data_IF_550115987090
#
_entry.id   IF_550115987090
#
_cell.length_a   1.000
_cell.length_b   1.000
_cell.length_c   1.000
_cell.angle_alpha   90.00
_cell.angle_beta   90.00
_cell.angle_gamma   90.00
#
_symmetry.space_group_name_H-M   'P 1'
#
loop_
_entity.id
_entity.type
_entity.pdbx_description
1 polymer ?
#
# COMPACT_ATOMS: atom_id res chain seq x y z
N UNK A 1 13.29 -6.50 2.41
CA UNK A 1 13.58 -5.30 3.71
C UNK A 1 11.87 -5.30 4.38
N UNK A 2 11.83 -5.82 5.23
CA UNK A 2 10.59 -5.85 5.93
C UNK A 2 9.25 -4.91 5.42
N UNK A 3 8.19 -5.16 5.52
CA UNK A 3 7.39 -4.31 5.20
C UNK A 3 6.14 -4.27 5.56
N UNK A 4 5.98 -3.04 7.01
CA UNK A 4 4.31 -2.86 7.24
C UNK A 4 3.37 -2.83 6.73
N UNK A 5 2.40 -3.46 6.64
CA UNK A 5 1.27 -2.89 6.08
C UNK A 5 0.21 -1.50 7.56
N UNK A 6 0.00 -1.00 6.12
CA UNK A 6 -0.56 0.29 7.12
C UNK A 6 -1.64 0.71 6.78
N UNK A 7 -2.82 0.89 7.42
CA UNK A 7 -4.26 1.47 7.26
C UNK A 7 -3.98 3.39 7.04
N UNK A 8 -4.46 3.89 6.21
CA UNK A 8 -4.08 4.91 5.39
C UNK A 8 -5.35 5.75 5.21
N UNK A 9 -5.54 6.84 5.15
CA UNK A 9 -6.75 7.59 4.69
C UNK A 9 -6.14 9.04 3.87
N UNK A 10 -6.88 8.99 2.62
CA UNK A 10 -6.77 10.07 1.55
C UNK A 10 -6.59 11.14 2.30
N UNK A 11 -5.87 12.04 2.33
CA UNK A 11 -6.01 13.63 2.77
C UNK A 11 -5.60 14.75 1.55
N UNK A 12 -5.91 14.23 0.24
CA UNK A 12 -6.37 15.34 -1.12
C UNK A 12 -4.90 14.79 -1.75
N UNK A 13 -4.54 15.20 -2.63
CA UNK A 13 -3.70 15.34 -4.09
C UNK A 13 -2.56 16.67 -3.71
N UNK A 14 -1.43 16.31 -3.67
CA UNK A 14 0.03 16.80 -4.04
C UNK A 14 0.94 17.12 -4.83
N UNK A 15 1.14 17.58 -5.65
CA UNK A 15 1.72 17.62 -6.87
C UNK A 15 1.46 16.72 -7.79
N UNK A 16 0.84 16.69 -8.06
CA UNK A 16 -0.51 15.55 -9.02
C UNK A 16 -0.71 14.09 -8.00
N UNK A 17 -0.13 13.92 -7.07
CA UNK A 17 0.46 12.58 -6.03
C UNK A 17 -1.23 12.64 -5.23
N UNK A 18 -1.41 11.51 -5.05
CA UNK A 18 -2.61 11.45 -3.90
C UNK A 18 -1.55 10.85 -2.62
N UNK A 19 -2.28 12.01 -1.37
CA UNK A 19 -1.52 12.01 -0.22
C UNK A 19 -2.25 11.04 0.66
N UNK A 20 -1.55 10.57 1.12
CA UNK A 20 -1.98 9.33 1.79
C UNK A 20 -1.00 9.75 3.66
N UNK A 21 -2.39 9.96 4.20
CA UNK A 21 -2.15 9.87 5.71
C UNK A 21 -2.34 8.44 6.54
N UNK A 22 -1.14 8.23 7.56
CA UNK A 22 -1.50 6.48 8.15
C UNK A 22 -2.15 6.73 9.39
N UNK A 23 -3.48 6.12 9.30
CA UNK A 23 -4.44 6.15 10.21
C UNK A 23 -4.01 5.89 11.71
N UNK A 24 -2.29 5.25 11.73
CA UNK A 24 -1.94 4.89 13.62
C UNK A 24 -2.54 3.32 13.29
N UNK A 25 -2.87 2.00 12.72
CA UNK A 25 -3.42 1.47 12.95
C UNK A 25 -2.71 0.49 11.40
N UNK A 26 -1.46 -0.33 12.26
CA UNK A 26 -0.88 -1.15 11.35
C UNK A 26 -0.99 -1.97 11.33
N UNK A 27 -1.02 -3.31 10.38
CA UNK A 27 -1.15 -4.11 9.91
C UNK A 27 -0.24 -5.48 10.78
N UNK A 28 -0.29 -6.44 9.48
CA UNK A 28 0.82 -7.34 9.85
C UNK A 28 2.28 -6.82 9.36
N UNK A 29 3.64 -7.30 9.88
CA UNK A 29 4.38 -7.03 9.42
C UNK A 29 5.20 -8.26 8.36
N UNK A 30 5.09 -8.42 7.42
CA UNK A 30 5.46 -8.75 6.13
C UNK A 30 7.43 -8.80 6.39
N UNK A 31 8.27 -10.34 5.82
CA UNK A 31 9.44 -10.12 5.24
C UNK A 31 9.93 -9.46 4.29
N UNK A 32 9.00 -9.73 3.50
CA UNK A 32 9.14 -8.34 2.05
C UNK A 32 7.61 -8.32 1.89
N UNK A 33 7.69 -7.15 1.09
CA UNK A 33 5.96 -6.56 0.13
C UNK A 33 5.79 -7.88 -0.58
N UNK A 34 6.60 -8.33 -1.24
CA UNK A 34 6.59 -9.12 -2.34
C UNK A 34 5.99 -10.63 -1.91
N UNK A 35 6.31 -10.73 -0.66
CA UNK A 35 5.09 -12.06 0.11
C UNK A 35 3.82 -12.18 -0.31
N UNK A 36 3.33 -10.52 0.52
CA UNK A 36 2.00 -10.14 -0.49
C UNK A 36 1.33 -10.06 -1.59
N UNK A 37 1.93 -9.78 -2.15
CA UNK A 37 1.93 -9.35 -3.95
C UNK A 37 2.02 -11.10 -4.42
N UNK A 38 2.36 -11.86 -4.03
CA UNK A 38 2.40 -13.35 -4.11
C UNK A 38 1.20 -14.16 -3.62
N UNK A 39 0.94 -14.02 -2.35
CA UNK A 39 -0.08 -14.47 -1.87
C UNK A 39 -1.35 -13.84 -2.18
N UNK A 40 -1.38 -12.95 -2.81
CA UNK A 40 -2.79 -12.12 -3.65
C UNK A 40 -2.79 -12.78 -5.08
N UNK A 41 -1.43 -12.98 -5.65
CA UNK A 41 -1.92 -13.50 -7.35
C UNK A 41 -1.99 -15.07 -6.72
N UNK A 42 -1.80 -15.69 -6.16
CA UNK A 42 -2.15 -17.07 -5.89
C UNK A 42 -3.47 -17.35 -5.42
N UNK A 43 -3.94 -16.46 -5.05
CA UNK A 43 -5.04 -15.93 -4.26
C UNK A 43 -6.49 -15.51 -5.88
N UNK A 44 -5.67 -15.44 -6.85
CA UNK A 44 -6.24 -14.98 -8.74
C UNK A 44 -6.81 -13.24 -8.30
N UNK A 45 -6.37 -12.47 -6.82
CA UNK A 45 -6.25 -11.26 -6.72
C UNK A 45 -5.48 -10.20 -7.66
N UNK A 46 -5.54 -9.62 -8.51
CA UNK A 46 -4.91 -8.45 -9.62
C UNK A 46 -4.40 -7.52 -8.29
N UNK A 47 -2.98 -7.35 -8.70
CA UNK A 47 -2.48 -6.34 -7.54
C UNK A 47 -1.63 -5.54 -9.42
N UNK A 48 -1.86 -4.37 -8.53
CA UNK A 48 -1.25 -2.89 -9.28
C UNK A 48 -0.21 -2.17 -8.61
N UNK A 49 1.11 -1.91 -8.66
CA UNK A 49 1.93 -1.41 -8.01
C UNK A 49 1.22 0.55 -8.41
N UNK A 50 0.79 1.22 -7.08
CA UNK A 50 0.61 2.70 -7.48
C UNK A 50 1.30 3.51 -6.59
N UNK A 51 2.52 2.86 -6.28
CA UNK A 51 3.94 3.47 -5.49
C UNK A 51 4.49 5.05 -6.07
N UNK A 52 3.81 5.08 -7.24
CA UNK A 52 4.31 6.23 -8.21
C UNK A 52 3.37 7.16 -8.19
N UNK A 53 2.02 6.89 -7.63
CA UNK A 53 1.35 7.63 -8.22
C UNK A 53 0.79 8.19 -6.69
N UNK A 54 1.19 7.97 -5.60
CA UNK A 54 0.69 8.13 -4.33
C UNK A 54 2.01 8.71 -3.47
N UNK A 55 1.81 9.77 -2.32
CA UNK A 55 2.58 10.40 -1.55
C UNK A 55 2.43 9.83 -0.16
N UNK A 56 2.73 9.46 0.41
CA UNK A 56 2.86 8.56 2.26
C UNK A 56 3.20 9.54 3.28
N UNK A 57 2.92 10.64 3.95
CA UNK A 57 3.30 11.58 4.48
C UNK A 57 3.74 11.04 6.01
N UNK A 58 5.21 11.81 6.27
CA UNK A 58 5.88 11.01 7.14
C UNK A 58 6.37 9.55 7.15
N UNK A 59 6.62 9.08 6.03
CA UNK A 59 7.60 7.77 5.93
C UNK A 59 8.45 7.43 5.15
N UNK A 60 10.03 7.40 5.07
CA UNK A 60 10.99 7.34 4.05
C UNK A 60 10.57 6.76 3.29
N UNK A 61 10.19 5.53 3.29
CA UNK A 61 9.86 4.48 2.21
C UNK A 61 9.33 3.88 2.19
N UNK A 62 8.24 3.84 1.55
CA UNK A 62 7.24 2.66 1.70
C UNK A 62 6.71 2.14 -0.15
N UNK A 63 5.78 1.00 -0.20
CA UNK A 63 5.30 1.02 -1.16
C UNK A 63 3.73 1.05 -1.08
N UNK A 64 2.61 0.99 -1.99
CA UNK A 64 1.24 1.31 -2.61
C UNK A 64 1.46 0.41 -3.78
N UNK A 65 -0.28 -0.82 -3.18
CA UNK A 65 -0.41 -1.15 -4.24
C UNK A 65 -1.71 -1.07 -4.21
N UNK A 66 -2.52 -1.66 -5.09
CA UNK A 66 -4.12 -1.41 -5.68
C UNK A 66 -4.53 -2.93 -6.03
N UNK A 67 -5.21 -3.05 -4.93
CA UNK A 67 -5.76 -4.92 -5.18
C UNK A 67 -7.56 -4.30 -6.03
N UNK A 68 -7.88 -5.29 -7.15
CA UNK A 68 -8.72 -5.26 -7.33
C UNK A 68 -9.85 -6.82 -6.71
N UNK A 69 -10.44 -6.19 -5.63
CA UNK A 69 -11.38 -7.46 -4.63
C UNK A 69 -12.75 -6.78 -5.34
N UNK A 70 -13.32 -7.88 -6.76
CA UNK A 70 -14.45 -7.68 -6.94
C UNK A 70 -14.64 -6.73 -7.76
N UNK A 71 -15.41 -5.80 -7.70
CA UNK A 71 -15.79 -4.46 -8.38
C UNK A 71 -15.24 -3.49 -7.18
N UNK A 72 -14.84 -3.56 -5.89
CA UNK A 72 -14.20 -2.41 -5.68
C UNK A 72 -12.25 -2.52 -5.67
N UNK A 73 -12.15 -1.37 -5.81
CA UNK A 73 -10.67 -1.20 -5.85
C UNK A 73 -9.99 -1.40 -4.46
N UNK A 74 -9.20 -1.74 -3.48
CA UNK A 74 -8.71 -1.63 -2.42
C UNK A 74 -7.27 -1.19 -2.44
N UNK A 75 -6.65 -0.42 -1.50
CA UNK A 75 -5.68 -0.08 -1.36
C UNK A 75 -4.62 -0.20 0.27
N UNK A 76 -3.34 -0.65 -0.30
CA UNK A 76 -3.13 -1.44 0.98
C UNK A 76 -1.24 -0.30 0.53
N UNK A 77 -0.95 -0.21 1.86
CA UNK A 77 -0.11 0.75 1.77
C UNK A 77 1.45 0.18 3.22
N UNK A 78 2.54 -0.51 2.16
CA UNK A 78 3.40 -0.64 3.41
C UNK A 78 4.71 0.66 3.25
N UNK A 79 4.84 0.24 4.82
CA UNK A 79 5.98 1.07 5.18
C UNK A 79 7.25 0.10 5.12
N UNK A 80 8.27 0.35 4.13
CA UNK A 80 9.50 -0.40 4.52
C UNK A 80 10.36 0.16 5.07
N UNK A 81 11.31 -0.50 5.85
CA UNK A 81 12.31 -0.03 7.03
C UNK A 81 13.35 -0.48 6.91
#
# INVERSE_FOLDING_TARGET
MPATALQVTSAGVVAGKELLIPTGEQGPTLPHVQDWVTAKLKAKIAVKDVSTSVLVKGIKQWAAYEEKAGARKIRTVFKIT
#
